data_IF_554262882140
#
_entry.id   IF_554262882140
#
_cell.length_a   1.000
_cell.length_b   1.000
_cell.length_c   1.000
_cell.angle_alpha   90.00
_cell.angle_beta   90.00
_cell.angle_gamma   90.00
#
_symmetry.space_group_name_H-M   'P 1'
#
loop_
_entity.id
_entity.type
_entity.pdbx_description
1 polymer ?
#
# COMPACT_ATOMS: atom_id res chain seq x y z
N UNK A 1 -20.01 7.14 3.88
CA UNK A 1 -20.08 6.48 2.31
C UNK A 1 -19.96 5.18 2.46
N UNK A 2 -20.85 4.35 2.47
CA UNK A 2 -20.83 2.88 1.77
C UNK A 2 -20.37 2.49 0.83
N UNK A 3 -19.48 1.59 0.59
CA UNK A 3 -19.25 1.51 -0.78
C UNK A 3 -18.90 -0.66 -0.50
N UNK A 4 -19.44 -1.03 0.34
CA UNK A 4 -19.56 -2.27 0.49
C UNK A 4 -20.28 -3.36 -0.74
N UNK A 5 -21.34 -2.29 -1.01
CA UNK A 5 -22.26 -3.11 -2.53
C UNK A 5 -21.42 -3.01 -3.50
N UNK A 6 -20.04 -2.37 -3.74
CA UNK A 6 -19.27 -2.62 -4.89
C UNK A 6 -19.65 -1.39 -6.01
N UNK A 7 -20.77 -0.65 -6.28
CA UNK A 7 -21.43 0.30 -6.73
C UNK A 7 -20.64 0.72 -7.64
N UNK A 8 -21.88 0.95 -9.05
CA UNK A 8 -20.87 1.64 -10.12
C UNK A 8 -20.17 3.62 -9.88
N UNK A 9 -19.46 3.56 -10.79
CA UNK A 9 -18.71 4.80 -10.87
C UNK A 9 -20.08 5.80 -10.64
N UNK A 10 -21.03 6.22 -11.34
CA UNK A 10 -22.16 6.82 -11.42
C UNK A 10 -23.10 6.33 -10.53
N UNK A 11 -23.86 4.95 -9.43
CA UNK A 11 -24.30 5.04 -8.47
C UNK A 11 -23.31 6.05 -7.05
N UNK A 12 -22.06 5.86 -7.00
CA UNK A 12 -21.49 6.58 -6.00
C UNK A 12 -21.40 7.82 -6.17
N UNK A 13 -21.41 8.28 -7.83
CA UNK A 13 -21.03 9.93 -7.86
C UNK A 13 -22.98 10.56 -7.21
N UNK A 14 -24.07 9.62 -7.83
CA UNK A 14 -25.46 9.88 -7.41
C UNK A 14 -25.31 9.84 -6.02
N UNK A 15 -24.49 9.11 -5.28
CA UNK A 15 -24.90 8.92 -3.77
C UNK A 15 -23.86 10.15 -2.91
N UNK A 16 -22.62 10.16 -3.81
CA UNK A 16 -22.22 11.35 -3.38
C UNK A 16 -22.43 13.03 -3.69
N UNK A 17 -23.47 13.20 -4.35
CA UNK A 17 -24.30 14.26 -4.93
C UNK A 17 -25.16 14.82 -3.80
N UNK A 18 -25.94 13.22 -3.80
CA UNK A 18 -27.51 13.22 -2.58
C UNK A 18 -26.89 13.31 -1.50
N UNK A 19 -25.74 13.08 -0.72
CA UNK A 19 -25.14 13.39 0.06
C UNK A 19 -24.78 14.75 0.83
N UNK A 20 -24.02 15.48 -0.07
CA UNK A 20 -23.01 16.42 -0.28
C UNK A 20 -24.59 17.66 -0.15
N UNK A 21 -25.71 17.30 -0.78
CA UNK A 21 -26.70 18.48 -1.24
C UNK A 21 -27.84 18.52 0.36
N UNK A 22 -27.51 17.51 0.67
CA UNK A 22 -28.49 16.87 2.14
C UNK A 22 -27.10 17.76 3.32
N UNK A 23 -26.17 17.90 3.17
CA UNK A 23 -25.30 17.77 4.26
C UNK A 23 -25.25 19.63 3.73
N UNK A 24 -25.59 20.49 3.08
CA UNK A 24 -25.31 21.53 2.64
C UNK A 24 -26.23 22.11 3.53
N UNK A 25 -27.67 21.84 3.53
CA UNK A 25 -29.13 22.07 3.68
C UNK A 25 -29.00 22.62 5.56
N UNK A 26 -27.51 21.92 5.67
CA UNK A 26 -27.75 22.21 7.57
C UNK A 26 -25.89 22.72 7.54
N UNK A 27 -25.27 23.84 6.17
CA UNK A 27 -24.29 24.64 6.20
C UNK A 27 -24.14 25.32 7.43
N UNK A 28 -25.19 25.91 7.72
CA UNK A 28 -25.45 27.18 8.83
C UNK A 28 -24.71 26.64 10.55
N UNK A 29 -25.06 25.11 10.21
CA UNK A 29 -24.54 24.99 11.75
C UNK A 29 -22.69 24.87 12.08
N UNK A 30 -22.30 25.85 12.81
CA UNK A 30 -20.90 25.51 13.46
C UNK A 30 -20.53 24.19 13.68
N UNK A 31 -19.07 23.98 13.14
CA UNK A 31 -18.43 22.70 12.71
C UNK A 31 -18.24 22.53 14.25
N UNK A 32 -17.82 23.36 15.59
CA UNK A 32 -17.83 22.68 16.90
C UNK A 32 -18.71 22.36 17.46
N UNK A 33 -20.15 22.77 17.16
CA UNK A 33 -21.76 22.46 17.64
C UNK A 33 -21.72 21.18 16.87
N UNK A 34 -21.15 20.09 15.59
CA UNK A 34 -21.12 19.24 15.39
C UNK A 34 -19.95 17.96 16.48
N UNK A 35 -18.79 18.84 16.80
CA UNK A 35 -18.03 17.99 17.79
C UNK A 35 -18.80 17.77 18.57
N UNK A 36 -19.37 18.71 19.45
CA UNK A 36 -19.65 18.54 20.66
C UNK A 36 -20.92 17.58 20.70
N UNK A 37 -22.02 16.74 19.46
CA UNK A 37 -22.75 16.22 19.56
C UNK A 37 -22.60 15.22 19.19
N UNK A 38 -21.52 14.91 18.09
CA UNK A 38 -20.34 13.46 18.14
C UNK A 38 -20.02 13.17 19.01
N UNK A 39 -19.29 13.85 19.72
CA UNK A 39 -18.58 13.91 21.20
C UNK A 39 -17.28 12.57 20.71
N UNK A 40 -16.44 12.47 19.76
CA UNK A 40 -15.53 11.96 19.20
C UNK A 40 -14.45 11.61 20.37
N UNK A 41 -13.60 10.71 20.33
CA UNK A 41 -13.01 10.82 21.26
C UNK A 41 -11.53 11.81 21.05
N UNK A 42 -11.12 12.28 22.10
CA UNK A 42 -10.38 13.93 22.18
C UNK A 42 -9.10 12.97 22.13
N UNK A 43 -7.88 13.73 20.93
CA UNK A 43 -7.02 13.48 20.56
C UNK A 43 -6.29 14.42 20.32
N UNK A 44 -5.10 15.23 20.72
CA UNK A 44 -4.36 16.17 20.39
C UNK A 44 -3.11 16.08 19.16
N UNK A 45 -3.37 14.50 18.56
CA UNK A 45 -2.77 14.23 17.29
C UNK A 45 -3.31 14.54 15.73
N UNK A 46 -4.99 14.80 16.13
CA UNK A 46 -5.34 14.72 15.13
C UNK A 46 -6.67 15.55 14.76
N UNK A 47 -7.37 15.76 14.08
CA UNK A 47 -8.94 16.04 14.14
C UNK A 47 -10.00 15.75 14.74
N UNK A 48 -10.42 15.80 15.00
CA UNK A 48 -11.56 15.48 16.28
C UNK A 48 -12.36 14.63 15.06
N UNK A 49 -13.28 14.95 13.69
CA UNK A 49 -13.85 14.02 13.00
C UNK A 49 -13.96 13.34 11.92
N UNK A 50 -12.37 14.32 11.30
CA UNK A 50 -11.79 14.21 9.81
C UNK A 50 -10.62 14.29 9.76
N UNK A 51 -9.52 13.83 9.29
CA UNK A 51 -8.03 14.02 8.87
C UNK A 51 -7.89 14.29 7.91
N UNK A 52 -8.87 14.23 6.85
CA UNK A 52 -9.22 14.50 5.36
C UNK A 52 -9.50 15.92 4.85
N UNK A 53 -9.49 16.76 4.45
CA UNK A 53 -10.26 17.67 3.49
C UNK A 53 -10.32 17.86 2.26
N UNK A 54 -10.98 18.09 1.79
CA UNK A 54 -11.35 18.45 0.04
C UNK A 54 -12.08 19.63 -0.03
N UNK A 55 -11.07 20.59 -0.70
CA UNK A 55 -11.98 21.93 -1.00
C UNK A 55 -12.06 22.16 -2.66
N UNK A 56 -13.02 22.31 -2.89
CA UNK A 56 -13.34 23.11 -4.14
C UNK A 56 -12.92 24.71 -4.52
N UNK A 57 -12.12 25.23 -5.30
CA UNK A 57 -11.77 26.75 -5.27
C UNK A 57 -12.18 27.07 -6.94
N UNK A 58 -13.51 27.39 -6.75
CA UNK A 58 -14.19 28.24 -7.66
C UNK A 58 -14.08 29.53 -7.66
N UNK A 59 -12.80 29.99 -6.98
CA UNK A 59 -12.60 31.73 -7.47
C UNK A 59 -12.16 31.52 -8.63
N UNK A 60 -12.61 32.37 -9.21
CA UNK A 60 -11.77 33.62 -10.42
C UNK A 60 -10.50 33.97 -9.45
N UNK A 61 -9.66 34.03 -10.10
CA UNK A 61 -8.17 34.10 -9.68
C UNK A 61 -8.60 35.97 -9.90
N UNK A 62 -8.96 37.17 -8.98
CA UNK A 62 -8.95 38.07 -9.50
C UNK A 62 -8.20 39.18 -9.62
N UNK A 63 -8.04 38.99 -10.97
CA UNK A 63 -6.89 40.06 -11.46
C UNK A 63 -7.32 41.13 -10.65
N UNK A 64 -6.75 41.95 -10.04
CA UNK A 64 -6.57 43.11 -9.32
C UNK A 64 -6.16 44.22 -10.44
N UNK A 65 -7.08 44.74 -11.35
CA UNK A 65 -7.02 46.12 -12.02
C UNK A 65 -6.56 46.89 -11.30
N UNK A 66 -5.44 47.54 -11.04
CA UNK A 66 -5.08 48.52 -10.66
C UNK A 66 -4.12 49.62 -11.66
N UNK A 67 -4.96 50.59 -12.56
CA UNK A 67 -4.58 51.84 -13.05
C UNK A 67 -2.92 51.93 -12.86
N UNK A 68 -2.16 51.21 -13.76
CA UNK A 68 -0.74 51.92 -13.86
C UNK A 68 0.49 50.56 -12.65
N UNK A 69 -0.10 49.61 -12.32
CA UNK A 69 0.50 48.39 -11.60
C UNK A 69 0.12 47.26 -12.25
N UNK A 70 1.04 46.62 -12.34
CA UNK A 70 0.99 45.01 -12.69
C UNK A 70 1.09 44.01 -11.58
N UNK A 71 -0.10 43.78 -11.31
CA UNK A 71 -0.30 42.85 -9.52
C UNK A 71 -0.19 41.23 -9.99
N UNK A 72 0.68 40.30 -9.39
CA UNK A 72 0.61 39.17 -9.63
C UNK A 72 0.72 38.64 -8.12
N UNK A 73 0.14 37.89 -7.97
CA UNK A 73 -0.04 36.60 -6.99
C UNK A 73 1.74 36.23 -6.54
N UNK A 74 1.98 36.44 -5.09
CA UNK A 74 3.58 35.92 -4.52
C UNK A 74 2.51 34.56 -3.54
N UNK A 75 3.53 33.32 -4.10
CA UNK A 75 3.15 32.59 -3.12
C UNK A 75 3.72 32.54 -1.94
N UNK A 76 2.70 32.32 -1.35
CA UNK A 76 3.14 32.36 0.80
C UNK A 76 4.25 31.17 0.51
N UNK A 77 5.14 31.42 1.05
CA UNK A 77 6.44 29.67 0.93
C UNK A 77 6.02 28.77 2.21
N UNK A 78 5.34 29.09 3.26
CA UNK A 78 4.87 28.03 4.11
C UNK A 78 3.58 28.07 4.12
N UNK A 79 2.78 26.32 3.99
CA UNK A 79 1.85 26.26 4.05
C UNK A 79 1.68 25.16 5.13
N UNK A 80 1.09 25.62 6.28
CA UNK A 80 1.37 24.67 7.39
C UNK A 80 -0.17 23.66 6.98
N UNK A 81 0.68 22.61 7.59
CA UNK A 81 -0.92 21.46 7.21
C UNK A 81 -1.70 21.38 8.32
N UNK A 82 -2.90 21.86 8.34
CA UNK A 82 -4.02 21.73 9.58
C UNK A 82 -4.28 20.92 9.39
N UNK A 83 -4.43 19.80 8.50
CA UNK A 83 -4.98 18.00 8.39
C UNK A 83 -4.03 17.53 7.93
N UNK A 84 -4.17 15.82 8.06
CA UNK A 84 -3.34 14.94 7.48
C UNK A 84 -2.76 14.84 6.01
N UNK A 85 -4.04 15.54 5.34
CA UNK A 85 -4.43 15.70 3.63
C UNK A 85 -5.28 16.50 3.79
N UNK A 86 -4.97 17.65 2.84
CA UNK A 86 -5.79 19.05 2.41
C UNK A 86 -5.41 18.53 0.61
N UNK A 87 -6.40 18.05 0.05
CA UNK A 87 -6.44 18.10 -1.42
C UNK A 87 -7.27 19.37 -1.93
N UNK A 88 -6.84 20.26 -2.39
CA UNK A 88 -7.26 21.73 -3.06
C UNK A 88 -7.84 20.98 -4.49
N UNK A 89 -8.63 21.29 -4.92
CA UNK A 89 -8.87 21.49 -6.27
C UNK A 89 -9.70 22.85 -7.23
N UNK A 90 -9.60 23.48 -8.18
CA UNK A 90 -10.25 24.36 -9.01
C UNK A 90 -10.14 24.50 -9.90
N UNK A 91 -10.53 25.41 -10.91
CA UNK A 91 -10.60 25.32 -12.50
C UNK A 91 -9.00 26.46 -12.67
N UNK A 92 -8.31 25.79 -13.90
CA UNK A 92 -7.32 26.96 -13.93
C UNK A 92 -7.71 26.68 -15.58
N UNK A 93 -8.27 27.98 -16.32
CA UNK A 93 -8.67 27.41 -17.92
C UNK A 93 -9.17 26.81 -18.13
N UNK A 94 -9.35 26.05 -18.48
CA UNK A 94 -9.80 24.68 -19.49
C UNK A 94 -9.29 23.38 -18.66
N UNK A 95 -8.71 23.49 -17.38
CA UNK A 95 -8.00 22.61 -16.67
C UNK A 95 -8.76 22.59 -15.07
N UNK A 96 -8.41 21.38 -14.60
CA UNK A 96 -8.67 21.01 -12.87
C UNK A 96 -7.16 20.92 -12.60
N UNK A 97 -6.78 21.90 -12.21
CA UNK A 97 -5.72 22.43 -11.14
C UNK A 97 -5.93 22.27 -9.83
N UNK A 98 -4.50 22.32 -9.47
CA UNK A 98 -4.47 22.57 -7.24
C UNK A 98 -3.45 21.56 -6.88
N UNK A 99 -3.51 20.98 -5.71
CA UNK A 99 -2.21 20.60 -4.66
C UNK A 99 -2.89 19.74 -3.72
N UNK A 100 -1.91 18.79 -2.92
CA UNK A 100 -2.46 18.63 -1.86
C UNK A 100 -1.35 19.00 -0.75
N UNK A 101 -1.64 19.51 0.16
CA UNK A 101 -1.06 20.04 1.81
C UNK A 101 -0.92 18.86 2.48
N UNK A 102 0.16 18.53 3.20
CA UNK A 102 0.14 17.46 3.78
C UNK A 102 0.98 17.10 4.73
N UNK A 103 0.55 16.67 6.25
CA UNK A 103 1.62 16.00 6.88
C UNK A 103 3.33 15.64 7.43
N UNK A 104 4.13 16.64 6.89
CA UNK A 104 5.36 15.83 6.40
C UNK A 104 6.14 14.58 7.74
N UNK A 105 5.18 14.95 8.80
CA UNK A 105 5.71 13.97 9.79
C UNK A 105 4.94 12.60 9.58
N UNK A 106 3.81 12.41 8.60
CA UNK A 106 3.34 11.43 8.32
C UNK A 106 3.73 10.70 6.97
N UNK A 107 3.88 11.61 5.86
CA UNK A 107 4.06 11.88 4.43
C UNK A 107 5.09 12.35 3.90
N UNK A 108 5.49 11.24 3.02
CA UNK A 108 7.16 11.76 2.52
C UNK A 108 6.32 12.19 0.93
N UNK A 109 7.18 13.19 0.85
CA UNK A 109 6.93 13.71 -1.15
C UNK A 109 6.43 12.63 -1.86
N UNK A 110 7.56 11.74 -1.52
CA UNK A 110 6.96 10.20 -2.48
C UNK A 110 5.72 9.71 -2.57
N UNK A 111 5.37 9.49 -1.49
CA UNK A 111 3.86 8.97 -1.42
C UNK A 111 3.35 9.81 -1.53
N UNK A 112 3.34 10.99 -1.53
CA UNK A 112 2.29 11.73 -1.75
C UNK A 112 2.23 12.21 -3.36
N UNK A 113 3.46 12.02 -4.02
CA UNK A 113 3.78 12.45 -5.65
C UNK A 113 2.74 11.30 -5.98
N UNK A 114 2.81 9.41 -5.44
CA UNK A 114 2.25 8.53 -5.80
C UNK A 114 0.61 8.56 -5.78
N UNK A 115 0.22 9.00 -4.77
CA UNK A 115 -1.07 9.04 -4.34
C UNK A 115 -1.75 10.51 -5.36
N UNK A 116 -1.43 11.02 -5.80
CA UNK A 116 -1.48 11.76 -7.10
C UNK A 116 -1.39 11.23 -8.38
N UNK A 117 -0.59 10.23 -8.73
CA UNK A 117 -0.37 9.20 -9.77
C UNK A 117 -2.26 8.21 -9.38
N UNK A 118 -2.19 7.61 -8.13
CA UNK A 118 -3.42 7.03 -8.24
C UNK A 118 -5.01 7.70 -8.58
N UNK A 119 -4.63 9.04 -7.62
CA UNK A 119 -5.84 10.18 -7.91
C UNK A 119 -6.39 9.83 -9.77
N UNK A 120 -5.09 10.50 -10.55
CA UNK A 120 -5.08 10.79 -11.59
C UNK A 120 -5.86 9.21 -12.43
N UNK A 121 -5.47 8.41 -12.07
CA UNK A 121 -5.33 6.91 -12.56
C UNK A 121 -6.93 6.26 -12.64
N UNK A 122 -7.58 6.62 -11.18
CA UNK A 122 -8.93 6.17 -10.28
C UNK A 122 -9.91 7.45 -11.55
N UNK A 123 -9.63 8.92 -11.63
CA UNK A 123 -10.58 9.43 -12.46
C UNK A 123 -10.19 9.53 -13.73
N UNK A 124 -9.60 9.02 -14.59
CA UNK A 124 -9.22 8.89 -15.97
C UNK A 124 -10.10 7.54 -15.98
N UNK A 125 -10.01 6.37 -15.45
CA UNK A 125 -11.02 4.83 -15.29
C UNK A 125 -12.64 5.40 -15.11
N UNK A 126 -12.81 6.55 -14.26
CA UNK A 126 -13.96 6.74 -14.11
C UNK A 126 -14.82 7.43 -15.23
N UNK A 127 -14.04 8.55 -16.22
CA UNK A 127 -14.47 8.75 -17.32
C UNK A 127 -14.69 8.00 -18.16
N UNK A 128 -13.94 7.26 -18.36
CA UNK A 128 -13.66 6.07 -19.56
C UNK A 128 -15.00 5.30 -19.44
N UNK A 129 -15.71 4.84 -18.24
CA UNK A 129 -16.82 4.18 -18.51
C UNK A 129 -16.96 4.40 -16.90
N UNK A 130 -18.46 4.82 -16.42
CA UNK A 130 -19.29 4.97 -15.36
C UNK A 130 -20.37 3.96 -15.33
N UNK A 131 -20.28 3.31 -16.11
CA UNK A 131 -20.87 1.94 -15.68
C UNK A 131 -20.17 0.76 -14.89
N UNK A 132 -19.05 0.63 -14.61
CA UNK A 132 -17.86 0.02 -14.52
C UNK A 132 -17.82 -0.22 -12.69
N UNK A 133 -17.96 -0.79 -11.85
CA UNK A 133 -17.76 -1.22 -10.44
C UNK A 133 -16.62 -0.27 -9.74
N UNK A 134 -16.64 0.37 -9.13
CA UNK A 134 -15.63 1.04 -8.39
C UNK A 134 -14.57 -0.15 -7.67
N UNK A 135 -15.28 -1.18 -7.20
CA UNK A 135 -13.94 -2.40 -7.40
C UNK A 135 -13.01 -2.75 -7.93
N UNK A 136 -13.21 -3.00 -9.50
CA UNK A 136 -12.38 -2.76 -10.12
C UNK A 136 -11.94 -1.48 -10.80
N UNK A 137 -11.67 -0.55 -10.56
CA UNK A 137 -10.90 0.37 -11.29
C UNK A 137 -9.50 0.32 -11.15
N UNK A 138 -8.59 0.26 -11.76
CA UNK A 138 -7.34 0.61 -12.04
C UNK A 138 -7.10 1.90 -10.77
N UNK A 139 -5.77 1.49 -9.87
CA UNK A 139 -5.48 2.43 -8.71
C UNK A 139 -3.71 2.52 -9.20
N UNK A 140 -3.11 1.32 -9.32
CA UNK A 140 -1.91 1.51 -9.69
C UNK A 140 -1.51 1.58 -11.32
N UNK A 141 -0.35 2.79 -11.51
CA UNK A 141 -0.23 3.15 -12.82
C UNK A 141 0.57 1.46 -13.45
N UNK A 142 0.89 1.58 -14.37
CA UNK A 142 1.07 0.10 -15.25
C UNK A 142 3.19 -0.13 -14.61
N UNK A 143 3.68 0.53 -14.49
CA UNK A 143 4.68 0.64 -14.11
C UNK A 143 5.20 0.06 -12.39
N UNK A 144 4.25 0.83 -11.61
CA UNK A 144 4.19 0.09 -10.51
C UNK A 144 3.94 -1.29 -9.87
N UNK A 145 2.39 -1.18 -11.11
CA UNK A 145 1.73 -2.95 -10.81
C UNK A 145 2.75 -3.83 -11.57
N UNK A 146 3.86 -3.41 -12.97
CA UNK A 146 4.41 -4.20 -13.19
C UNK A 146 6.14 -4.64 -11.97
N UNK A 147 6.17 -3.72 -11.48
CA UNK A 147 7.11 -3.58 -10.14
C UNK A 147 6.85 -4.39 -8.78
N UNK A 148 5.64 -4.50 -8.58
CA UNK A 148 4.63 -5.12 -7.56
C UNK A 148 5.06 -6.54 -7.88
N UNK A 149 4.11 -7.01 -9.28
CA UNK A 149 3.65 -8.20 -9.50
C UNK A 149 4.96 -9.30 -10.27
N UNK A 150 5.73 -8.80 -11.03
CA UNK A 150 6.91 -9.23 -11.74
C UNK A 150 7.82 -9.11 -10.95
N UNK A 151 8.94 -7.91 -11.10
CA UNK A 151 10.13 -7.36 -10.71
C UNK A 151 10.14 -7.58 -9.60
N UNK A 152 9.70 -7.47 -7.63
CA UNK A 152 9.51 -8.15 -6.91
C UNK A 152 9.62 -9.61 -6.26
N UNK A 153 8.83 -9.97 -7.33
CA UNK A 153 8.16 -11.49 -6.93
C UNK A 153 9.15 -12.90 -8.42
N UNK A 154 10.22 -11.80 -8.85
CA UNK A 154 11.43 -12.67 -9.13
C UNK A 154 12.05 -13.42 -8.62
N UNK A 155 11.72 -14.20 -7.86
CA UNK A 155 12.08 -15.47 -6.64
C UNK A 155 12.65 -16.84 -7.64
N UNK A 156 12.11 -16.88 -8.93
CA UNK A 156 12.52 -18.38 -9.79
C UNK A 156 13.65 -18.36 -9.36
N UNK A 157 14.28 -19.45 -8.58
CA UNK A 157 15.85 -19.82 -9.07
C UNK A 157 15.84 -21.52 -9.23
N UNK A 158 16.65 -21.80 -10.39
CA UNK A 158 17.03 -23.33 -10.46
C UNK A 158 17.53 -23.94 -9.20
N UNK A 159 16.61 -24.48 -8.81
CA UNK A 159 17.34 -25.98 -7.40
C UNK A 159 16.84 -27.04 -7.98
N UNK A 160 17.62 -28.17 -7.19
CA UNK A 160 17.38 -29.88 -7.77
C UNK A 160 15.77 -30.14 -7.16
N UNK A 161 14.90 -29.50 -8.23
CA UNK A 161 13.39 -30.29 -7.33
C UNK A 161 13.47 -31.67 -7.32
N UNK A 162 14.09 -32.63 -7.96
CA UNK A 162 13.26 -33.68 -7.90
C UNK A 162 14.48 -34.53 -6.99
N UNK A 163 15.79 -34.16 -5.49
CA UNK A 163 16.20 -34.35 -5.15
C UNK A 163 15.68 -34.10 -3.63
N UNK A 164 15.72 -35.21 -2.83
CA UNK A 164 15.67 -35.03 -1.00
C UNK A 164 16.76 -34.02 -0.93
N UNK A 165 16.39 -33.61 0.49
CA UNK A 165 18.36 -33.23 1.11
C UNK A 165 19.24 -34.28 1.63
N UNK A 166 18.21 -35.39 1.79
CA UNK A 166 19.09 -36.86 2.27
C UNK A 166 20.20 -36.98 1.18
N UNK A 167 19.41 -37.44 -0.13
CA UNK A 167 20.31 -37.88 -1.55
C UNK A 167 21.29 -36.48 -1.99
N UNK A 168 21.42 -35.32 -1.68
CA UNK A 168 21.86 -34.07 -1.83
C UNK A 168 23.24 -34.39 -0.93
N UNK A 169 23.12 -34.81 0.92
CA UNK A 169 24.17 -35.13 1.40
C UNK A 169 24.39 -36.58 1.00
N UNK A 170 24.00 -37.44 0.54
CA UNK A 170 24.92 -38.60 -0.01
C UNK A 170 25.47 -38.70 -0.81
N UNK A 171 25.33 -37.70 -1.85
CA UNK A 171 26.01 -37.40 -3.05
C UNK A 171 27.72 -36.83 -2.66
N UNK A 172 27.45 -36.06 -1.40
CA UNK A 172 28.28 -35.04 -1.12
C UNK A 172 29.70 -36.54 -0.44
N UNK A 173 28.81 -37.18 0.19
CA UNK A 173 29.30 -38.30 0.86
C UNK A 173 30.11 -39.18 0.06
N UNK A 174 30.03 -39.21 -0.93
CA UNK A 174 30.40 -39.58 -2.49
C UNK A 174 31.36 -39.38 -2.70
N UNK A 175 30.92 -37.61 -2.91
CA UNK A 175 32.26 -37.17 -3.64
C UNK A 175 32.74 -36.31 -2.79
N UNK A 176 33.05 -36.30 -1.83
CA UNK A 176 34.26 -35.51 -1.04
C UNK A 176 33.92 -36.28 0.85
N UNK A 177 34.30 -37.50 0.82
CA UNK A 177 33.91 -38.69 1.94
C UNK A 177 34.36 -37.81 3.41
N UNK A 178 35.35 -37.70 2.80
CA UNK A 178 36.86 -37.53 4.15
C UNK A 178 36.64 -35.59 4.82
N UNK A 179 35.69 -34.71 3.67
CA UNK A 179 35.14 -33.60 4.18
C UNK A 179 34.69 -33.59 5.60
N UNK A 180 35.39 -32.27 6.55
CA UNK A 180 34.23 -32.11 7.57
C UNK A 180 32.57 -32.05 7.07
N UNK A 181 31.79 -32.71 7.63
CA UNK A 181 30.29 -32.32 8.22
C UNK A 181 29.86 -31.61 9.03
N UNK A 182 30.38 -31.91 10.23
CA UNK A 182 29.81 -31.55 11.38
C UNK A 182 31.20 -31.43 12.45
N UNK A 183 31.15 -30.14 13.38
CA UNK A 183 32.32 -30.11 14.32
C UNK A 183 31.49 -29.46 15.47
N UNK A 184 31.84 -30.03 16.49
CA UNK A 184 31.27 -30.11 17.83
C UNK A 184 32.46 -30.16 19.10
N UNK A 185 32.41 -29.06 19.75
CA UNK A 185 33.63 -29.03 21.12
C UNK A 185 34.64 -29.90 21.13
N UNK A 186 35.68 -30.35 19.82
CA UNK A 186 36.44 -30.31 18.86
C UNK A 186 36.80 -31.74 18.36
N UNK A 187 35.54 -32.21 18.63
CA UNK A 187 35.10 -33.85 17.61
C UNK A 187 34.77 -33.14 16.38
N UNK A 188 35.19 -33.96 15.20
CA UNK A 188 34.99 -33.70 13.82
C UNK A 188 34.52 -34.81 13.56
N UNK A 189 33.51 -34.96 12.39
CA UNK A 189 33.03 -36.01 11.36
C UNK A 189 32.38 -35.85 10.27
N UNK A 190 33.07 -36.36 9.34
CA UNK A 190 33.16 -36.55 7.80
C UNK A 190 31.72 -36.78 7.57
N UNK A 191 31.95 -36.36 6.26
CA UNK A 191 30.26 -37.06 5.11
C UNK A 191 29.83 -38.16 5.24
N UNK A 192 31.20 -38.87 5.35
CA UNK A 192 31.26 -40.41 4.79
C UNK A 192 30.56 -40.81 5.91
N UNK A 193 31.43 -40.53 7.68
CA UNK A 193 30.95 -41.06 8.79
C UNK A 193 29.20 -40.45 9.17
N UNK A 194 29.07 -38.98 9.12
CA UNK A 194 27.38 -38.64 9.30
C UNK A 194 26.17 -39.81 8.36
N UNK A 195 27.09 -39.91 7.18
CA UNK A 195 25.98 -40.57 6.03
C UNK A 195 25.71 -42.32 6.85
N UNK A 196 27.26 -43.24 7.11
CA UNK A 196 26.90 -44.22 7.96
C UNK A 196 25.67 -43.88 9.01
N UNK A 197 26.34 -43.07 9.82
CA UNK A 197 25.64 -42.86 11.28
C UNK A 197 24.06 -42.95 10.79
N UNK A 198 23.81 -41.90 10.21
CA UNK A 198 22.17 -41.45 9.56
C UNK A 198 21.62 -42.99 8.93
N UNK A 199 22.24 -43.68 8.20
CA UNK A 199 21.77 -45.07 7.87
C UNK A 199 21.37 -46.23 8.57
N UNK A 200 22.43 -46.36 9.68
CA UNK A 200 21.88 -47.02 11.05
C UNK A 200 20.85 -46.67 11.60
N UNK A 201 20.41 -45.15 11.46
CA UNK A 201 19.57 -44.90 12.48
C UNK A 201 18.02 -44.73 11.57
N UNK A 202 18.07 -44.41 10.65
CA UNK A 202 17.20 -44.62 9.51
C UNK A 202 16.74 -46.23 9.48
N UNK A 203 17.72 -47.25 9.47
CA UNK A 203 17.16 -48.62 9.35
C UNK A 203 16.66 -49.29 10.85
N UNK A 204 17.37 -48.68 12.15
CA UNK A 204 15.99 -48.71 12.94
C UNK A 204 14.53 -48.28 13.09
N UNK A 205 14.86 -46.97 12.33
CA UNK A 205 13.47 -46.25 12.55
C UNK A 205 12.08 -46.87 12.17
N UNK A 206 13.01 -47.37 10.77
CA UNK A 206 11.98 -48.32 9.60
C UNK A 206 11.46 -49.53 10.40
N UNK A 207 12.55 -50.34 10.94
CA UNK A 207 11.78 -51.65 12.11
C UNK A 207 11.33 -51.11 13.05
N UNK A 208 10.80 -49.58 13.57
CA UNK A 208 9.57 -49.26 14.59
C UNK A 208 8.61 -48.97 14.09
N UNK A 209 8.71 -49.21 12.75
CA UNK A 209 7.43 -48.73 11.57
C UNK A 209 7.18 -47.20 11.24
N UNK A 210 8.06 -47.05 11.54
CA UNK A 210 7.97 -45.11 10.86
C UNK A 210 8.04 -45.54 9.40
N UNK A 211 6.75 -44.41 9.01
CA UNK A 211 6.67 -44.41 7.43
C UNK A 211 6.58 -42.77 7.16
N UNK A 212 6.69 -42.50 5.91
CA UNK A 212 6.19 -40.70 5.10
C UNK A 212 5.09 -40.47 6.14
N UNK A 213 5.54 -39.55 6.45
CA UNK A 213 4.16 -38.17 7.17
C UNK A 213 4.05 -38.80 8.93
N UNK A 214 4.77 -40.06 9.05
CA UNK A 214 5.43 -40.00 10.31
C UNK A 214 6.24 -39.03 11.20
N UNK A 215 5.03 -38.73 12.40
CA UNK A 215 6.51 -37.73 13.28
C UNK A 215 7.26 -38.53 14.37
N UNK A 216 8.03 -37.98 14.42
CA UNK A 216 9.24 -38.85 15.21
C UNK A 216 9.73 -37.61 15.99
N UNK A 217 9.29 -37.93 17.65
CA UNK A 217 9.61 -36.61 18.68
C UNK A 217 11.06 -37.11 19.40
#
# INVERSE_FOLDING_TARGET
MDLSGQPTVAELLQRVKQQALEAQQHQDLPFEQVVEIVNPPRSTAHSPVYQVSFTWQSTEEGKLDLPGLEVSPVGVPFVTAKHDLSLYLGEVGDHIGGGIVYAASLFERSTIERYCGYLRQVLQAMVEDDSRSIATLPLLDASERQRLLVEWNATQAAYPEGSCIHELIEARAVASPQAVALKHEGAEVSYAELNARANRLARQLRKLGVVPDARVA
#
